data_IF_518200570875
#
_entry.id   IF_518200570875
#
_cell.length_a   1.000
_cell.length_b   1.000
_cell.length_c   1.000
_cell.angle_alpha   90.00
_cell.angle_beta   90.00
_cell.angle_gamma   90.00
#
_symmetry.space_group_name_H-M   'P 1'
#
loop_
_entity.id
_entity.type
_entity.pdbx_description
1 polymer ?
#
# COMPACT_ATOMS: atom_id res chain seq x y z
N UNK A 1 2.37 4.31 -11.15
CA UNK A 1 2.15 2.86 -10.74
C UNK A 1 1.15 2.80 -10.13
N UNK A 2 0.32 2.10 -9.82
CA UNK A 2 -0.15 1.03 -8.39
C UNK A 2 0.02 -0.19 -7.99
N UNK A 3 -0.01 -0.32 -6.86
CA UNK A 3 -0.15 -1.93 -6.48
C UNK A 3 -0.94 -2.12 -5.14
N UNK A 4 -2.00 -3.02 -5.36
CA UNK A 4 -2.43 -3.16 -4.09
C UNK A 4 -2.00 -4.85 -3.47
N UNK A 5 -2.68 -5.27 -2.05
CA UNK A 5 -2.49 -5.76 -1.39
C UNK A 5 -3.33 -6.14 -1.05
N UNK A 6 -3.99 -6.82 -0.54
CA UNK A 6 -5.16 -7.91 0.71
C UNK A 6 -4.58 -8.43 1.51
N UNK A 7 -4.94 -8.09 3.16
CA UNK A 7 -4.47 -8.74 4.00
C UNK A 7 -5.32 -9.32 4.66
N UNK A 8 -6.07 -10.72 4.53
CA UNK A 8 -6.54 -11.22 5.75
C UNK A 8 -6.26 -11.45 7.03
N UNK A 9 -7.11 -10.92 7.71
CA UNK A 9 -6.93 -11.16 9.72
C UNK A 9 -7.21 -11.84 10.00
N UNK A 10 -6.89 -12.78 11.12
CA UNK A 10 -7.52 -13.84 11.83
C UNK A 10 -9.05 -13.20 12.28
N UNK A 11 -10.05 -11.96 12.69
CA UNK A 11 -10.62 -11.73 12.61
C UNK A 11 -11.73 -11.59 11.84
N UNK A 12 -11.33 -11.95 10.52
CA UNK A 12 -12.14 -11.89 9.31
C UNK A 12 -12.27 -10.30 8.86
N UNK A 13 -11.55 -9.32 9.22
CA UNK A 13 -11.28 -7.98 9.01
C UNK A 13 -10.08 -8.36 7.90
N UNK A 14 -10.34 -7.60 6.88
CA UNK A 14 -9.43 -7.40 5.42
C UNK A 14 -8.92 -5.90 5.60
N UNK A 15 -7.70 -5.98 4.88
CA UNK A 15 -6.18 -4.46 5.23
C UNK A 15 -5.97 -4.68 3.98
N UNK A 16 -6.91 -3.51 3.09
CA UNK A 16 -5.70 -3.37 1.91
C UNK A 16 -4.61 -2.43 1.60
N UNK A 17 -2.95 -2.81 1.83
CA UNK A 17 -2.58 -1.32 1.19
C UNK A 17 -2.48 -0.87 0.04
N UNK A 18 -2.44 -0.07 -0.66
CA UNK A 18 -2.24 0.64 -1.49
C UNK A 18 -1.06 1.29 -1.75
N UNK A 19 -0.21 0.74 -2.77
CA UNK A 19 0.89 1.35 -3.06
C UNK A 19 1.44 2.74 -4.12
N UNK A 20 1.42 4.12 -4.02
CA UNK A 20 0.93 4.32 -4.73
C UNK A 20 2.88 5.11 -5.25
N UNK A 21 3.12 4.73 -6.69
CA UNK A 21 4.49 5.24 -6.92
C UNK A 21 4.13 6.67 -8.26
N UNK A 22 4.98 7.62 -7.91
CA UNK A 22 4.79 8.69 -8.48
C UNK A 22 6.47 8.90 -9.51
N UNK A 23 6.67 8.96 -11.03
CA UNK A 23 7.40 9.64 -12.04
C UNK A 23 7.57 10.61 -12.21
N UNK A 24 8.09 11.93 -11.30
CA UNK A 24 8.30 13.19 -11.54
C UNK A 24 9.06 13.17 -12.61
N UNK A 25 8.36 14.07 -13.84
CA UNK A 25 9.74 13.98 -15.07
C UNK A 25 11.29 14.68 -14.98
N UNK A 26 10.76 15.60 -13.52
CA UNK A 26 12.19 16.09 -13.52
C UNK A 26 13.59 15.88 -12.36
N UNK A 27 12.64 14.66 -11.94
CA UNK A 27 14.20 13.97 -10.74
C UNK A 27 13.63 12.29 -11.09
N UNK A 28 14.93 11.98 -10.88
CA UNK A 28 14.34 10.18 -10.82
C UNK A 28 14.60 9.94 -9.34
N UNK A 29 14.29 10.52 -8.74
CA UNK A 29 13.51 10.46 -6.91
C UNK A 29 12.84 10.13 -7.19
N UNK A 30 12.72 8.47 -6.83
CA UNK A 30 10.94 7.50 -6.89
C UNK A 30 10.16 8.02 -5.35
N UNK A 31 9.17 9.01 -5.55
CA UNK A 31 8.02 8.89 -4.56
C UNK A 31 7.55 7.73 -4.34
N UNK A 32 7.29 7.34 -3.57
CA UNK A 32 6.31 6.06 -2.69
C UNK A 32 5.69 6.25 -1.64
N UNK A 33 4.36 6.82 -2.09
CA UNK A 33 3.50 6.80 -1.07
C UNK A 33 2.90 5.41 -1.23
N UNK A 34 2.11 5.06 0.14
CA UNK A 34 1.15 3.83 1.04
C UNK A 34 -0.10 4.69 1.48
N UNK A 35 -1.43 3.78 1.50
CA UNK A 35 -2.49 4.37 1.77
C UNK A 35 -3.29 2.73 2.41
N UNK A 36 -3.50 2.97 3.28
CA UNK A 36 -4.38 1.78 3.81
C UNK A 36 -5.98 1.57 3.78
N UNK A 37 -6.83 0.64 3.64
CA UNK A 37 -8.37 0.82 3.47
C UNK A 37 -8.06 -0.86 4.48
N UNK A 38 -9.20 -0.34 5.15
CA UNK A 38 -10.15 -2.09 6.08
C UNK A 38 -11.61 -2.20 5.38
N UNK A 39 -11.42 -3.09 5.78
CA UNK A 39 -13.04 -3.80 5.41
C UNK A 39 -13.32 -4.58 6.62
N UNK A 40 -14.58 -5.06 7.02
CA UNK A 40 -14.82 -5.81 8.01
C UNK A 40 -15.84 -6.81 7.61
N UNK A 41 -16.14 -7.62 8.34
CA UNK A 41 -16.64 -9.18 7.86
C UNK A 41 -18.06 -8.69 7.00
N UNK A 42 -18.73 -7.82 7.36
CA UNK A 42 -20.27 -7.40 6.90
C UNK A 42 -19.65 -6.38 6.20
N UNK A 43 -18.74 -5.61 5.72
CA UNK A 43 -19.02 -4.62 4.71
C UNK A 43 -18.66 -4.93 3.56
N UNK A 44 -19.19 -4.28 2.96
CA UNK A 44 -19.46 -4.37 1.29
C UNK A 44 -18.34 -3.65 0.60
N UNK A 45 -17.51 -2.20 1.01
CA UNK A 45 -16.63 -1.63 0.58
C UNK A 45 -15.66 -1.36 1.66
N UNK A 46 -14.25 -1.29 0.86
CA UNK A 46 -13.29 -0.70 1.96
C UNK A 46 -13.12 0.66 2.11
N UNK A 47 -12.88 1.24 3.01
CA UNK A 47 -12.96 2.41 3.76
C UNK A 47 -11.85 2.72 4.66
N UNK A 48 -11.30 4.24 4.95
CA UNK A 48 -10.08 4.28 6.08
C UNK A 48 -10.59 3.63 7.09
N UNK A 49 -9.23 3.44 7.89
CA UNK A 49 -9.79 2.54 9.26
C UNK A 49 -10.22 3.56 10.42
N UNK A 50 -9.96 5.09 9.90
CA UNK A 50 -9.93 6.32 11.10
C UNK A 50 -11.07 7.07 9.69
N UNK A 51 -12.39 7.18 9.85
CA UNK A 51 -12.88 7.76 8.85
C UNK A 51 -13.68 9.55 9.68
N UNK A 52 -14.22 10.18 9.22
CA UNK A 52 -14.39 11.23 9.69
C UNK A 52 -15.67 10.79 11.17
N UNK A 53 -16.64 9.86 10.85
CA UNK A 53 -17.26 9.28 12.47
C UNK A 53 -16.83 8.36 13.34
N UNK A 54 -15.51 8.28 13.24
CA UNK A 54 -14.25 7.61 14.32
C UNK A 54 -14.05 8.54 15.07
N UNK A 55 -14.22 7.67 16.60
CA UNK A 55 -13.99 8.69 18.23
C UNK A 55 -12.38 9.77 17.46
N UNK A 56 -11.64 8.75 17.06
CA UNK A 56 -10.25 9.13 16.84
C UNK A 56 -9.94 10.42 15.68
N UNK A 57 -10.71 10.67 14.71
CA UNK A 57 -10.85 11.40 13.65
C UNK A 57 -10.07 12.61 14.14
N UNK A 58 -10.85 13.30 15.18
CA UNK A 58 -9.74 14.81 15.55
C UNK A 58 -8.54 14.43 15.88
N UNK A 59 -8.19 13.32 16.58
CA UNK A 59 -6.89 13.22 17.56
C UNK A 59 -6.07 12.86 16.01
N UNK A 60 -6.33 12.06 14.34
CA UNK A 60 -5.50 11.90 13.59
C UNK A 60 -5.35 13.65 12.67
N UNK A 61 -6.48 14.37 12.77
CA UNK A 61 -6.23 15.44 12.02
C UNK A 61 -5.33 16.26 12.52
N UNK A 62 -5.24 16.72 13.99
CA UNK A 62 -4.18 17.24 14.99
C UNK A 62 -2.40 16.49 14.85
N UNK A 63 -2.39 14.88 14.30
CA UNK A 63 -1.11 14.67 14.36
C UNK A 63 -0.49 15.30 13.33
N UNK A 64 0.88 14.86 13.71
CA UNK A 64 2.28 15.21 12.36
C UNK A 64 1.58 14.16 11.48
N UNK A 65 2.50 13.84 10.64
CA UNK A 65 2.48 13.00 9.63
C UNK A 65 2.92 11.10 9.40
N UNK A 66 3.94 11.31 10.19
CA UNK A 66 4.08 10.28 11.11
C UNK A 66 4.00 9.91 12.28
N UNK A 67 2.92 10.35 12.81
CA UNK A 67 2.40 9.82 13.89
C UNK A 67 1.02 9.68 13.43
N UNK A 68 0.37 10.17 12.21
CA UNK A 68 -1.25 10.12 12.30
C UNK A 68 -0.62 8.62 11.08
N UNK A 69 0.11 8.19 10.53
CA UNK A 69 0.81 6.99 9.92
C UNK A 69 0.61 5.79 11.11
N UNK A 70 1.26 6.00 12.30
CA UNK A 70 1.23 4.66 13.02
C UNK A 70 0.17 5.00 13.62
N UNK A 71 -0.95 5.89 13.63
CA UNK A 71 -2.56 5.42 14.81
C UNK A 71 -3.16 4.57 13.49
N UNK A 72 -2.94 4.92 12.38
CA UNK A 72 -4.22 4.55 10.93
C UNK A 72 -3.13 3.09 11.10
N UNK A 73 -1.96 2.81 11.08
CA UNK A 73 -1.50 1.16 11.29
C UNK A 73 -1.94 0.35 12.61
N UNK A 74 -2.09 1.21 13.33
CA UNK A 74 -2.55 0.66 14.85
C UNK A 74 -4.26 0.36 14.46
N UNK A 75 -4.96 1.14 13.71
CA UNK A 75 -6.19 1.16 13.98
C UNK A 75 -6.43 -0.04 12.67
N UNK A 76 -5.78 0.05 11.34
CA UNK A 76 -5.81 -1.10 10.61
C UNK A 76 -5.40 -2.96 11.39
N UNK A 77 -4.53 -2.92 12.31
CA UNK A 77 -4.29 -4.21 12.72
C UNK A 77 -3.38 -4.90 11.91
N UNK A 78 -2.89 -4.20 10.84
CA UNK A 78 -1.23 -4.31 10.10
C UNK A 78 -0.39 -3.75 11.01
N UNK A 79 0.85 -4.59 10.64
CA UNK A 79 2.26 -4.34 11.08
C UNK A 79 3.30 -3.49 10.05
N UNK A 80 3.60 -2.94 10.46
CA UNK A 80 5.16 -1.98 9.65
C UNK A 80 5.58 -3.11 8.82
N UNK A 81 5.46 -4.31 9.04
CA UNK A 81 6.06 -5.45 8.19
C UNK A 81 5.46 -5.77 6.99
N UNK A 82 3.93 -6.18 7.14
CA UNK A 82 3.45 -5.96 5.98
C UNK A 82 2.88 -5.23 5.26
N UNK A 83 3.32 -3.86 5.63
CA UNK A 83 3.49 -2.78 5.05
C UNK A 83 4.72 -2.55 3.89
N UNK A 84 5.71 -2.94 4.60
CA UNK A 84 7.06 -2.88 4.21
C UNK A 84 6.84 -4.11 2.65
N UNK A 85 6.54 -5.47 3.40
CA UNK A 85 6.34 -6.52 1.91
C UNK A 85 5.44 -5.65 0.88
N UNK A 86 4.47 -5.17 0.96
CA UNK A 86 3.69 -4.93 0.06
C UNK A 86 4.35 -3.62 -0.96
N UNK A 87 4.92 -2.90 -0.14
CA UNK A 87 6.18 -1.96 -0.69
C UNK A 87 7.24 -2.89 -1.74
N UNK A 88 7.97 -3.44 -1.10
CA UNK A 88 8.85 -4.59 -1.56
C UNK A 88 8.19 -5.65 -2.79
N UNK A 89 7.37 -5.77 -2.83
CA UNK A 89 6.43 -6.18 -4.04
C UNK A 89 6.37 -5.37 -4.97
N UNK A 90 5.70 -3.85 -4.69
CA UNK A 90 6.15 -2.57 -5.33
C UNK A 90 7.10 -2.03 -6.45
N UNK A 91 8.15 -2.54 -5.22
CA UNK A 91 9.53 -2.12 -5.85
C UNK A 91 10.42 -2.87 -6.99
N UNK A 92 9.57 -4.34 -6.36
CA UNK A 92 10.41 -5.81 -6.71
C UNK A 92 9.90 -5.44 -8.73
N UNK A 93 8.59 -5.25 -9.09
CA UNK A 93 8.08 -5.10 -10.39
C UNK A 93 8.64 -4.14 -10.96
N UNK A 94 8.95 -2.79 -10.29
CA UNK A 94 9.69 -1.75 -11.08
C UNK A 94 10.70 -1.87 -10.92
N UNK A 95 11.50 -2.90 -10.38
CA UNK A 95 13.06 -3.41 -10.64
C UNK A 95 13.18 -4.01 -11.67
N UNK A 96 11.94 -4.81 -12.18
CA UNK A 96 12.37 -5.38 -13.71
C UNK A 96 12.42 -5.22 -14.69
N UNK A 97 13.67 -4.90 -15.36
CA UNK A 97 13.85 -3.63 -16.86
C UNK A 97 12.67 -4.11 -17.53
N UNK A 98 12.13 -2.90 -18.16
CA UNK A 98 11.41 -3.54 -19.50
C UNK A 98 12.14 -4.10 -20.72
N UNK A 99 13.57 -4.33 -20.70
CA UNK A 99 14.28 -4.88 -21.67
C UNK A 99 14.06 -5.69 -21.66
N UNK A 100 13.89 -7.09 -19.99
CA UNK A 100 14.24 -8.20 -20.26
C UNK A 100 12.43 -9.34 -20.45
N UNK A 101 12.10 -8.64 -20.89
CA UNK A 101 10.61 -9.13 -21.41
C UNK A 101 10.93 -9.69 -23.00
N UNK A 102 11.76 -8.43 -23.95
CA UNK A 102 11.90 -8.78 -25.25
C UNK A 102 12.98 -9.89 -25.33
N UNK A 103 13.73 -10.28 -24.63
CA UNK A 103 15.26 -10.97 -24.05
C UNK A 103 14.64 -12.40 -24.14
N UNK A 104 13.40 -12.56 -23.08
CA UNK A 104 12.99 -14.19 -23.04
C UNK A 104 12.63 -14.82 -24.43
N UNK A 105 11.60 -14.06 -25.33
CA UNK A 105 11.28 -14.39 -26.67
C UNK A 105 12.54 -14.68 -27.20
N UNK A 106 14.01 -14.25 -27.68
CA UNK A 106 14.73 -14.40 -28.51
C UNK A 106 15.75 -15.92 -28.31
N UNK A 107 15.65 -15.73 -26.95
CA UNK A 107 16.09 -17.42 -26.21
C UNK A 107 15.23 -18.75 -26.39
N UNK A 108 14.02 -18.63 -26.82
CA UNK A 108 13.29 -19.77 -27.07
C UNK A 108 12.78 -20.37 -28.07
N UNK A 109 13.50 -19.33 -29.45
CA UNK A 109 13.98 -19.53 -30.76
C UNK A 109 14.34 -19.88 -31.39
N UNK A 110 15.80 -20.10 -31.07
CA UNK A 110 16.93 -20.58 -31.39
C UNK A 110 17.75 -22.10 -30.99
#
# INVERSE_FOLDING_TARGET
>A
MIHEKIFQLKSGREVKVIVKGYFLHDNPQRSTEYEILIREPKEKYFRAPIGINHPQFWKLKRLGPQQAKLLVLEYSGISQRQVNQAVNEFNAVLSFPAAHIGLQFERELV
#
